data_IF_444310719049
#
_entry.id   IF_444310719049
#
_cell.length_a   1.000
_cell.length_b   1.000
_cell.length_c   1.000
_cell.angle_alpha   90.00
_cell.angle_beta   90.00
_cell.angle_gamma   90.00
#
_symmetry.space_group_name_H-M   'P 1'
#
loop_
_entity.id
_entity.type
_entity.pdbx_description
1 polymer ?
#
# COMPACT_ATOMS: atom_id res chain seq x y z
N UNK A 1 3.63 -34.62 21.34
CA UNK A 1 3.39 -33.23 20.81
C UNK A 1 2.45 -33.29 20.93
N UNK A 2 2.15 -31.77 21.75
CA UNK A 2 0.04 -31.69 21.84
C UNK A 2 0.81 -30.78 20.78
N UNK A 3 -0.32 -30.70 20.02
CA UNK A 3 -0.94 -29.04 19.02
C UNK A 3 -1.23 -27.74 19.50
N UNK A 4 -0.02 -27.44 20.54
CA UNK A 4 -0.57 -25.82 20.90
C UNK A 4 -1.25 -24.95 19.39
N UNK A 5 -2.28 -24.18 19.85
CA UNK A 5 -3.58 -24.15 18.98
C UNK A 5 -2.83 -22.59 18.56
N UNK A 6 -2.46 -23.06 17.12
CA UNK A 6 -1.39 -21.73 16.81
C UNK A 6 -2.62 -20.57 16.68
N UNK A 7 -2.08 -19.47 17.51
CA UNK A 7 -2.63 -17.90 17.55
C UNK A 7 -2.33 -17.79 16.22
N UNK A 8 -2.61 -16.64 15.10
CA UNK A 8 -2.13 -16.51 14.27
C UNK A 8 -1.80 -14.72 14.69
N UNK A 9 -0.40 -14.52 14.48
CA UNK A 9 0.50 -13.23 14.87
C UNK A 9 -0.61 -12.13 14.53
N UNK A 10 -1.60 -11.79 13.37
CA UNK A 10 -2.42 -10.70 13.24
C UNK A 10 -3.35 -11.41 12.01
N UNK A 11 -4.64 -10.65 12.41
CA UNK A 11 -5.70 -11.03 12.01
C UNK A 11 -5.57 -9.79 10.80
N UNK A 12 -6.03 -10.85 9.31
CA UNK A 12 -6.46 -9.83 8.11
C UNK A 12 -7.97 -9.89 7.69
N UNK A 13 -8.76 -8.95 8.28
CA UNK A 13 -9.83 -9.01 7.42
C UNK A 13 -10.19 -7.53 5.57
N UNK A 14 -10.04 -8.02 4.84
CA UNK A 14 -10.00 -7.38 3.74
C UNK A 14 -11.14 -6.84 3.46
N UNK A 15 -11.43 -5.71 2.68
CA UNK A 15 -12.30 -5.26 2.44
C UNK A 15 -13.34 -4.28 3.24
N UNK A 16 -13.14 -4.27 4.02
CA UNK A 16 -13.19 -2.99 5.74
C UNK A 16 -12.86 -1.83 5.01
N UNK A 17 -14.25 -0.54 5.36
CA UNK A 17 -13.64 0.22 5.05
C UNK A 17 -14.00 1.63 5.87
N UNK A 18 -14.97 1.31 6.36
CA UNK A 18 -15.31 2.42 7.59
C UNK A 18 -14.45 2.46 8.83
N UNK A 19 -14.54 3.44 9.44
CA UNK A 19 -13.70 3.55 10.49
C UNK A 19 -14.51 2.53 11.99
N UNK A 20 -15.66 2.71 11.55
CA UNK A 20 -16.77 2.26 12.73
C UNK A 20 -16.76 0.85 12.72
N UNK A 21 -16.97 0.24 11.54
CA UNK A 21 -16.48 -1.29 11.76
C UNK A 21 -15.35 -1.60 12.11
N UNK A 22 -14.27 -0.90 11.35
CA UNK A 22 -12.40 -1.61 11.78
C UNK A 22 -12.17 -1.16 13.52
N UNK A 23 -12.59 -0.14 14.17
CA UNK A 23 -13.05 0.14 15.64
C UNK A 23 -13.47 -0.99 16.21
N UNK A 24 -14.80 -0.95 15.82
CA UNK A 24 -15.73 -2.48 16.68
C UNK A 24 -14.31 -3.89 16.03
N UNK A 25 -14.37 -4.32 15.04
CA UNK A 25 -13.22 -5.21 15.05
C UNK A 25 -11.98 -5.06 15.82
N UNK A 26 -11.71 -4.15 16.23
CA UNK A 26 -10.17 -4.08 17.25
C UNK A 26 -10.55 -3.89 18.36
N UNK A 27 -12.06 -3.95 19.09
CA UNK A 27 -12.45 -3.86 20.27
C UNK A 27 -13.00 -5.59 20.81
N UNK A 28 -13.04 -5.81 19.32
CA UNK A 28 -14.15 -7.22 19.60
C UNK A 28 -12.72 -8.07 19.20
N UNK A 29 -11.61 -8.17 18.49
CA UNK A 29 -10.68 -9.28 18.41
C UNK A 29 -9.19 -9.18 19.59
N UNK A 30 -9.32 -10.60 20.01
CA UNK A 30 -8.48 -10.34 21.03
C UNK A 30 -6.95 -11.03 19.80
N UNK A 31 -6.14 -9.93 19.81
CA UNK A 31 -5.22 -9.89 18.79
C UNK A 31 -4.82 -8.36 17.62
N UNK A 32 -3.50 -8.76 17.07
CA UNK A 32 -3.39 -7.35 15.89
C UNK A 32 -4.41 -7.21 14.89
N UNK A 33 -4.96 -6.14 14.17
CA UNK A 33 -5.61 -5.94 13.53
C UNK A 33 -4.54 -5.77 12.01
N UNK A 34 -4.53 -6.31 11.06
CA UNK A 34 -4.24 -5.95 9.74
C UNK A 34 -5.34 -5.33 8.62
N UNK A 35 -5.23 -3.85 7.90
CA UNK A 35 -6.33 -3.43 7.44
C UNK A 35 -6.11 -3.31 6.12
N UNK A 36 -6.39 -3.55 4.47
CA UNK A 36 -5.57 -3.26 3.52
C UNK A 36 -6.50 -1.77 2.92
N UNK A 37 -5.47 -0.81 2.53
CA UNK A 37 -5.57 0.39 2.00
C UNK A 37 -5.51 0.00 0.18
N UNK A 38 -6.14 1.16 -0.42
CA UNK A 38 -6.27 1.08 -1.91
C UNK A 38 -6.99 -0.09 -2.87
N UNK A 39 -7.99 -1.38 -1.98
CA UNK A 39 -8.47 -1.90 -2.37
C UNK A 39 -9.77 -1.37 -2.15
N UNK A 40 -10.81 -0.48 -1.34
CA UNK A 40 -11.89 0.20 -2.13
C UNK A 40 -11.68 1.57 -1.63
N UNK A 41 -12.34 2.60 -2.13
CA UNK A 41 -12.64 3.69 -2.16
C UNK A 41 -12.39 4.56 -0.69
N UNK A 42 -11.86 4.80 -0.26
CA UNK A 42 -11.85 4.81 1.51
C UNK A 42 -10.47 5.88 1.65
N UNK A 43 -10.96 6.78 2.31
CA UNK A 43 -10.16 8.14 2.65
C UNK A 43 -9.31 8.37 4.22
N UNK A 44 -9.33 6.82 4.38
CA UNK A 44 -8.54 6.98 6.09
C UNK A 44 -6.92 6.95 5.74
N UNK A 45 -6.82 8.14 6.77
CA UNK A 45 -5.62 8.08 6.80
C UNK A 45 -4.54 7.16 7.40
N UNK A 46 -3.21 7.36 7.77
CA UNK A 46 -2.75 6.00 8.00
C UNK A 46 -2.53 6.92 9.98
N UNK A 47 -2.58 7.70 10.07
CA UNK A 47 -2.87 8.35 11.49
C UNK A 47 -4.54 7.59 12.28
N UNK A 48 -5.39 8.06 11.55
CA UNK A 48 -6.80 7.61 11.52
C UNK A 48 -7.16 5.98 11.89
N UNK A 49 -6.33 5.54 11.17
CA UNK A 49 -6.18 3.98 10.84
C UNK A 49 -5.33 3.63 12.51
N UNK A 50 -4.33 4.15 13.04
CA UNK A 50 -3.14 4.34 14.04
C UNK A 50 -4.38 4.21 15.27
N UNK A 51 -5.50 5.56 15.41
CA UNK A 51 -6.17 5.91 16.88
C UNK A 51 -7.48 5.01 16.52
N UNK A 52 -7.86 4.46 15.80
CA UNK A 52 -8.77 3.06 15.78
C UNK A 52 -7.89 1.97 16.10
N UNK A 53 -6.50 1.81 16.64
CA UNK A 53 -6.02 0.71 17.34
C UNK A 53 -5.55 -0.47 15.96
N UNK A 54 -5.49 -0.09 14.83
CA UNK A 54 -4.84 -0.65 13.43
C UNK A 54 -2.99 -1.15 14.05
N UNK A 55 -3.01 -2.34 13.55
CA UNK A 55 -1.31 -2.57 13.77
C UNK A 55 -0.75 -3.04 12.64
N UNK A 56 -0.91 -3.33 11.94
CA UNK A 56 -0.21 -3.24 10.33
C UNK A 56 -1.85 -2.49 9.17
N UNK A 57 -0.87 -1.94 8.56
CA UNK A 57 -1.50 -1.13 7.25
C UNK A 57 -1.05 -2.44 6.07
N UNK A 58 -1.73 -2.84 5.26
CA UNK A 58 -1.24 -3.57 3.99
C UNK A 58 -1.60 -2.48 2.21
N UNK A 59 -1.03 -2.91 1.64
CA UNK A 59 -1.64 -1.95 0.02
C UNK A 59 -1.96 -2.43 -0.61
N UNK A 60 -1.98 -4.03 -0.40
CA UNK A 60 -2.37 -5.22 -1.36
C UNK A 60 -1.85 -4.75 -2.91
N UNK A 61 -2.38 -5.20 -4.29
CA UNK A 61 -1.95 -4.29 -4.97
C UNK A 61 -2.06 -3.45 -6.01
N UNK A 62 -2.39 -2.27 -4.85
CA UNK A 62 -3.11 -1.23 -5.10
C UNK A 62 -1.63 -0.49 -5.77
N UNK A 63 -0.40 -0.30 -5.76
CA UNK A 63 0.47 0.44 -5.79
C UNK A 63 1.24 -0.38 -7.56
N UNK A 64 1.29 -1.58 -7.92
CA UNK A 64 1.10 -1.84 -9.19
C UNK A 64 -0.18 -1.30 -10.08
N UNK A 65 -1.09 -1.51 -9.68
CA UNK A 65 -2.35 -1.14 -10.74
C UNK A 65 -2.05 0.56 -10.57
N UNK A 66 -1.39 1.25 -9.85
CA UNK A 66 -1.30 2.35 -10.06
C UNK A 66 -0.36 2.68 -10.76
N UNK A 67 0.84 1.81 -11.24
CA UNK A 67 1.84 1.96 -12.23
C UNK A 67 1.63 1.28 -13.38
N UNK A 68 0.50 0.45 -13.84
CA UNK A 68 -0.26 0.23 -14.90
C UNK A 68 -0.85 1.17 -15.20
N UNK A 69 -1.62 1.87 -14.61
CA UNK A 69 -2.75 3.22 -15.06
C UNK A 69 -1.43 4.06 -15.11
N UNK A 70 -0.51 4.28 -15.07
CA UNK A 70 0.36 5.29 -15.83
C UNK A 70 1.33 4.91 -17.03
N UNK A 71 1.77 3.50 -16.96
CA UNK A 71 1.71 2.62 -18.32
C UNK A 71 0.79 3.00 -19.26
N UNK A 72 -0.41 2.62 -19.12
CA UNK A 72 -1.41 2.51 -19.98
C UNK A 72 -2.11 4.03 -20.38
N UNK A 73 -1.71 5.08 -19.61
CA UNK A 73 -1.51 6.30 -20.07
C UNK A 73 -0.88 7.01 -20.58
N UNK A 74 0.55 6.85 -20.54
CA UNK A 74 1.50 6.93 -21.38
C UNK A 74 1.58 6.25 -22.92
N UNK A 75 0.62 4.70 -22.84
CA UNK A 75 0.49 4.10 -24.32
C UNK A 75 -0.36 5.08 -24.86
N UNK A 76 -1.55 5.18 -24.46
CA UNK A 76 -2.28 6.04 -24.83
C UNK A 76 -2.53 7.40 -25.57
N UNK A 77 -0.92 8.21 -24.63
CA UNK A 77 -0.32 9.28 -25.82
C UNK A 77 0.03 9.46 -26.41
N UNK A 78 1.09 8.30 -26.34
CA UNK A 78 1.93 7.75 -27.57
C UNK A 78 0.87 7.48 -28.74
N UNK A 79 -0.01 6.46 -28.68
CA UNK A 79 -0.75 6.35 -30.04
C UNK A 79 -1.59 7.46 -30.30
N UNK A 80 -2.24 8.39 -29.39
CA UNK A 80 -3.56 9.10 -29.79
C UNK A 80 -3.16 10.09 -30.54
N UNK A 81 -1.91 10.96 -29.76
CA UNK A 81 -1.28 11.80 -30.04
C UNK A 81 0.06 12.50 -30.29
N UNK A 82 1.27 11.23 -30.06
CA UNK A 82 2.45 11.50 -30.44
C UNK A 82 3.53 11.65 -29.72
N UNK A 83 2.73 12.55 -28.30
CA UNK A 83 3.65 13.02 -27.59
C UNK A 83 4.33 12.34 -26.39
N UNK A 84 5.37 12.73 -25.94
CA UNK A 84 5.69 11.90 -24.17
C UNK A 84 6.20 12.67 -23.15
N UNK A 85 5.12 13.24 -23.15
CA UNK A 85 5.15 14.51 -22.15
C UNK A 85 4.44 13.58 -20.42
N UNK A 86 4.26 12.40 -20.44
CA UNK A 86 4.35 11.47 -19.04
C UNK A 86 6.03 11.33 -18.50
N UNK A 87 6.92 11.70 -19.48
CA UNK A 87 8.45 11.70 -19.47
C UNK A 87 8.49 13.02 -18.36
N UNK A 88 7.98 14.13 -18.21
CA UNK A 88 8.03 14.79 -17.63
C UNK A 88 8.38 15.08 -16.10
N UNK A 89 8.02 13.92 -15.47
CA UNK A 89 8.05 14.27 -14.42
C UNK A 89 8.41 12.54 -14.19
N UNK A 90 9.26 11.45 -14.75
CA UNK A 90 10.42 10.84 -14.60
C UNK A 90 11.29 11.32 -13.55
N UNK A 91 11.86 10.42 -12.48
CA UNK A 91 13.71 10.44 -11.83
C UNK A 91 14.15 10.55 -13.14
N UNK A 92 15.63 11.82 -13.26
CA UNK A 92 16.40 11.47 -13.90
C UNK A 92 17.18 10.17 -14.17
N UNK A 93 18.09 9.70 -14.63
CA UNK A 93 18.52 8.64 -14.62
C UNK A 93 19.75 9.21 -13.51
N UNK A 94 20.20 9.62 -12.84
CA UNK A 94 21.48 10.13 -12.49
C UNK A 94 20.62 10.00 -10.63
N UNK A 95 19.40 10.87 -10.90
CA UNK A 95 18.57 10.45 -9.08
C UNK A 95 18.34 9.52 -9.06
N UNK A 96 18.05 8.32 -10.10
CA UNK A 96 17.56 6.95 -10.10
C UNK A 96 19.34 6.37 -9.45
N UNK A 97 20.10 6.19 -9.88
CA UNK A 97 21.31 5.92 -9.67
C UNK A 97 21.61 6.26 -8.52
N UNK A 98 21.43 7.82 -7.88
CA UNK A 98 21.89 7.86 -6.43
C UNK A 98 21.31 7.52 -5.56
N UNK A 99 19.75 6.91 -6.26
CA UNK A 99 18.66 6.69 -4.45
C UNK A 99 19.55 5.07 -4.75
N UNK A 100 19.40 4.54 -5.58
CA UNK A 100 20.05 3.02 -5.67
C UNK A 100 21.43 2.85 -4.55
N UNK A 101 22.31 3.83 -4.99
CA UNK A 101 23.60 3.73 -4.26
C UNK A 101 23.87 3.99 -2.43
N UNK A 102 22.95 4.67 -2.16
CA UNK A 102 22.29 5.42 -0.87
C UNK A 102 22.10 4.60 -0.48
N UNK A 103 21.20 3.38 -0.68
CA UNK A 103 20.52 2.47 -0.03
C UNK A 103 21.58 1.32 0.54
N UNK A 104 22.40 0.66 -0.79
CA UNK A 104 23.73 0.26 -0.16
C UNK A 104 24.16 0.22 0.59
N UNK A 105 24.44 1.48 0.61
CA UNK A 105 25.45 2.20 2.31
C UNK A 105 24.56 2.33 3.14
N UNK A 106 23.53 2.64 3.15
CA UNK A 106 22.68 2.86 4.51
C UNK A 106 21.99 1.00 5.00
N UNK A 107 22.34 0.00 4.63
CA UNK A 107 22.29 -1.67 4.53
C UNK A 107 23.36 -2.60 5.24
N UNK A 108 24.89 -1.48 4.62
CA UNK A 108 25.95 -2.53 5.03
C UNK A 108 26.55 -1.33 6.57
#
# INVERSE_FOLDING_TARGET
MPVSLLRPDCLFIPGIGDPKTIGTLVNSINGPLNVVMGLSHNQLTVEQLRSLGVRRISIGGSLARACFHLIRQAALEIMNSGTFTYADHQYSQKELCDFFAEYEAKTK
#
